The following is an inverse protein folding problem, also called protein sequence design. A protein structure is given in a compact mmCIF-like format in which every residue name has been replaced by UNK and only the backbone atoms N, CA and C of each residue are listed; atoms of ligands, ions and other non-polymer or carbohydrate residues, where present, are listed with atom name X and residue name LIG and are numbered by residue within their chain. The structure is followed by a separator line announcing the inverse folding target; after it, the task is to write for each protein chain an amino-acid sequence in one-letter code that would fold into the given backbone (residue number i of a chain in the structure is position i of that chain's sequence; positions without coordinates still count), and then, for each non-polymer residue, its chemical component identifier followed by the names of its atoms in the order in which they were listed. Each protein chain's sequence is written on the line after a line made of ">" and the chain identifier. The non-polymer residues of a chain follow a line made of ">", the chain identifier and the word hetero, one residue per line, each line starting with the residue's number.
data_IF_175761164525
#
_entry.id   IF_175761164525
#
_cell.length_a   1.000
_cell.length_b   1.000
_cell.length_c   1.000
_cell.angle_alpha   90.00
_cell.angle_beta   90.00
_cell.angle_gamma   90.00
#
_symmetry.space_group_name_H-M   'P 1'
#
loop_
_entity.id
_entity.type
_entity.pdbx_description
1 polymer ?
#
# COMPACT_ATOMS: atom_id res chain seq x y z
N UNK A 1 24.69 4.87 -2.38
CA UNK A 1 23.77 3.84 -3.07
C UNK A 1 23.55 2.53 -2.22
N UNK A 2 22.43 2.05 -2.13
CA UNK A 2 21.89 0.43 -1.18
C UNK A 2 21.68 -0.07 -2.39
N UNK A 3 21.64 -1.42 -1.55
CA UNK A 3 20.66 -2.71 -2.76
C UNK A 3 19.90 -3.48 -1.32
N UNK A 4 18.41 -3.15 -2.10
CA UNK A 4 17.09 -3.67 -1.08
C UNK A 4 16.77 -4.98 -1.87
N UNK A 5 15.77 -5.14 -1.83
CA UNK A 5 14.81 -5.86 -2.35
C UNK A 5 14.96 -7.34 -1.38
N UNK A 6 14.73 -8.41 -2.34
CA UNK A 6 15.24 -10.00 -2.22
C UNK A 6 16.78 -10.59 -1.63
N UNK A 7 17.68 -9.70 -2.70
CA UNK A 7 19.43 -9.89 -2.78
C UNK A 7 19.49 -9.47 -1.27
N UNK A 8 19.36 -7.98 -0.89
CA UNK A 8 19.87 -7.49 0.05
C UNK A 8 19.03 -8.44 1.43
N UNK A 9 18.43 -9.50 1.25
CA UNK A 9 17.89 -10.34 2.56
C UNK A 9 18.15 -11.61 2.26
N UNK A 10 18.91 -12.12 1.22
CA UNK A 10 19.37 -13.32 1.09
C UNK A 10 18.18 -14.39 0.62
N UNK A 11 17.20 -13.64 0.18
CA UNK A 11 15.87 -14.37 -0.04
C UNK A 11 16.36 -14.60 -1.52
N UNK A 12 16.67 -14.10 -2.16
CA UNK A 12 16.57 -13.86 -3.46
C UNK A 12 16.34 -15.30 -4.51
N UNK A 13 15.63 -15.76 -5.79
CA UNK A 13 15.61 -16.72 -6.45
C UNK A 13 16.10 -16.31 -7.61
N UNK A 14 15.97 -17.51 -9.04
CA UNK A 14 16.44 -17.10 -10.29
C UNK A 14 15.66 -16.29 -10.71
N UNK A 15 14.42 -15.33 -10.42
CA UNK A 15 13.59 -14.72 -10.99
C UNK A 15 13.33 -13.50 -10.33
N UNK A 16 14.40 -13.72 -9.05
CA UNK A 16 14.57 -11.83 -8.47
C UNK A 16 15.06 -10.97 -9.24
N UNK A 17 15.20 -9.65 -9.31
CA UNK A 17 15.34 -8.75 -9.81
C UNK A 17 16.39 -7.89 -8.75
N UNK A 18 17.65 -7.33 -9.19
CA UNK A 18 18.37 -6.55 -8.61
C UNK A 18 18.03 -5.24 -8.35
N UNK A 19 17.44 -4.87 -6.84
CA UNK A 19 16.96 -3.30 -6.75
C UNK A 19 18.33 -2.44 -6.30
N UNK A 20 18.46 -1.41 -6.65
CA UNK A 20 19.37 -0.52 -6.45
C UNK A 20 19.23 0.68 -6.00
N UNK A 21 19.30 1.41 -5.27
CA UNK A 21 18.26 2.43 -4.88
C UNK A 21 19.76 3.61 -4.70
N UNK A 22 20.03 4.47 -5.29
CA UNK A 22 20.85 5.95 -5.70
C UNK A 22 20.38 7.02 -5.02
N UNK A 23 20.99 7.37 -4.13
CA UNK A 23 20.52 8.80 -3.31
C UNK A 23 21.33 9.95 -3.81
N UNK A 24 21.40 11.05 -4.57
CA UNK A 24 21.83 12.05 -4.78
C UNK A 24 21.22 12.94 -3.86
N UNK A 25 21.85 14.79 -3.97
CA UNK A 25 21.56 15.57 -3.45
C UNK A 25 20.53 16.45 -4.01
N UNK A 26 19.93 17.16 -3.07
CA UNK A 26 18.92 17.65 -3.39
C UNK A 26 18.94 18.85 -4.41
N UNK A 27 18.39 18.62 -5.77
CA UNK A 27 18.27 19.70 -6.47
C UNK A 27 18.85 18.87 -8.11
N UNK A 28 19.36 17.71 -7.73
CA UNK A 28 19.23 16.79 -8.48
C UNK A 28 17.90 16.09 -8.91
N UNK A 29 18.23 16.06 -10.42
CA UNK A 29 16.47 15.33 -10.92
C UNK A 29 16.71 14.33 -10.68
N UNK A 30 15.53 13.66 -9.96
CA UNK A 30 15.22 12.24 -10.17
C UNK A 30 14.90 11.49 -10.99
N UNK A 31 15.41 10.67 -11.64
CA UNK A 31 15.42 9.92 -12.39
C UNK A 31 14.17 8.69 -12.50
N UNK A 32 13.49 8.86 -11.26
CA UNK A 32 13.13 7.13 -11.25
C UNK A 32 13.79 6.02 -11.47
N UNK A 33 13.23 5.20 -11.51
CA UNK A 33 13.12 3.46 -11.66
C UNK A 33 13.69 3.84 -13.11
N UNK A 34 15.01 3.04 -13.58
CA UNK A 34 15.44 2.81 -14.76
C UNK A 34 15.57 1.29 -14.65
N UNK A 35 14.53 0.68 -15.64
CA UNK A 35 15.35 -0.93 -15.63
C UNK A 35 16.01 -1.23 -17.29
N UNK A 36 17.30 -2.05 -16.51
CA UNK A 36 17.91 -2.86 -17.31
C UNK A 36 18.17 -4.57 -17.35
N UNK A 37 18.30 -4.83 -18.30
CA UNK A 37 18.75 -6.55 -18.01
C UNK A 37 20.77 -5.99 -17.56
N UNK A 38 21.23 -7.52 -16.98
CA UNK A 38 22.44 -7.28 -16.90
C UNK A 38 22.61 -8.97 -16.30
N UNK A 39 23.48 -9.54 -17.27
CA UNK A 39 23.12 -10.84 -17.19
C UNK A 39 22.09 -11.90 -16.75
N UNK A 40 21.51 -11.38 -18.07
CA UNK A 40 19.84 -12.45 -17.69
C UNK A 40 18.99 -12.28 -16.75
N UNK A 41 19.55 -11.10 -15.75
CA UNK A 41 18.56 -10.63 -14.29
C UNK A 41 18.15 -9.28 -14.55
N UNK A 42 16.73 -8.98 -14.61
CA UNK A 42 16.46 -7.30 -14.30
C UNK A 42 17.47 -6.58 -13.30
N UNK A 43 17.93 -5.16 -13.77
CA UNK A 43 18.48 -4.51 -13.13
C UNK A 43 17.88 -3.04 -12.82
N UNK A 44 17.26 -2.78 -11.54
CA UNK A 44 16.16 -1.58 -11.01
C UNK A 44 17.08 -0.95 -10.34
N UNK A 45 17.59 0.24 -11.26
CA UNK A 45 17.79 1.50 -10.52
C UNK A 45 17.09 2.06 -10.29
N UNK A 46 16.61 2.82 -8.99
CA UNK A 46 15.83 4.28 -8.35
C UNK A 46 16.63 5.02 -8.09
N UNK A 47 16.36 6.28 -8.76
CA UNK A 47 17.33 7.54 -8.51
C UNK A 47 16.16 8.51 -7.25
N UNK A 48 17.01 8.82 -6.46
CA UNK A 48 15.82 9.39 -5.10
C UNK A 48 17.16 10.74 -4.77
N UNK A 49 16.27 12.10 -4.39
CA UNK A 49 16.93 13.00 -3.25
C UNK A 49 17.29 12.20 -2.10
N UNK A 50 18.10 12.28 -1.49
CA UNK A 50 18.48 12.49 0.28
C UNK A 50 17.14 12.74 0.86
N UNK A 51 16.80 13.91 0.55
CA UNK A 51 15.54 14.24 1.21
C UNK A 51 13.92 13.61 1.18
N UNK A 52 14.10 13.34 -0.38
CA UNK A 52 12.80 11.81 -0.49
C UNK A 52 12.64 11.14 0.03
N UNK A 53 13.50 10.40 0.44
CA UNK A 53 14.21 9.11 0.59
C UNK A 53 13.60 9.23 2.20
N UNK A 54 14.35 10.07 2.80
CA UNK A 54 13.99 10.29 4.53
C UNK A 54 12.29 10.53 4.63
N UNK A 55 11.79 11.81 3.90
CA UNK A 55 10.33 11.83 3.68
C UNK A 55 9.32 10.64 3.68
N UNK A 56 10.33 9.70 3.36
CA UNK A 56 8.88 8.40 2.91
C UNK A 56 8.60 8.08 4.31
N UNK A 57 9.63 7.89 5.77
CA UNK A 57 9.22 7.66 6.66
C UNK A 57 8.32 8.89 7.35
N UNK A 58 7.87 9.75 7.24
CA UNK A 58 7.30 10.41 7.84
C UNK A 58 5.68 10.37 7.38
N UNK A 59 5.60 9.54 6.25
CA UNK A 59 4.52 9.28 5.40
C UNK A 59 4.09 7.62 5.82
N UNK A 60 2.66 7.80 6.34
CA UNK A 60 2.24 6.27 6.82
C UNK A 60 2.62 5.51 5.88
N UNK A 61 1.81 5.15 4.81
CA UNK A 61 1.77 4.61 3.38
C UNK A 61 2.60 3.99 2.94
N UNK A 62 3.96 4.75 2.92
CA UNK A 62 5.47 4.95 2.39
C UNK A 62 6.00 4.51 3.86
N UNK A 63 6.28 4.69 5.15
CA UNK A 63 6.74 4.05 5.39
C UNK A 63 6.84 2.51 6.13
N UNK A 64 5.54 2.10 6.29
CA UNK A 64 5.15 0.51 6.03
C UNK A 64 6.37 -0.27 5.40
N UNK A 65 6.78 0.06 3.92
CA UNK A 65 7.06 -0.34 3.13
C UNK A 65 8.91 0.30 3.21
N UNK A 66 9.41 1.61 3.77
CA UNK A 66 10.44 1.96 3.73
C UNK A 66 11.19 1.42 5.36
N UNK A 67 10.41 1.72 6.19
CA UNK A 67 11.29 1.02 7.29
C UNK A 67 11.86 -0.72 7.73
N UNK A 68 11.41 -1.32 6.79
CA UNK A 68 11.83 -2.47 7.02
C UNK A 68 12.69 -2.84 5.97
N UNK A 69 12.43 -2.06 4.47
CA UNK A 69 13.23 -2.30 2.97
C UNK A 69 14.74 -1.66 3.83
N UNK A 70 14.56 -0.47 4.29
CA UNK A 70 16.06 0.50 5.07
C UNK A 70 16.59 -0.28 6.14
N UNK A 71 15.89 -1.04 6.57
CA UNK A 71 16.39 -2.11 7.94
C UNK A 71 17.29 -3.79 7.46
N UNK A 72 16.72 -4.06 6.18
CA UNK A 72 17.25 -4.86 5.27
C UNK A 72 18.35 -4.32 4.71
N UNK A 73 18.25 -3.17 3.89
CA UNK A 73 19.50 -2.70 2.90
C UNK A 73 20.93 -2.76 3.55
N UNK A 74 21.51 -3.07 1.98
CA UNK A 74 22.90 -3.44 2.34
C UNK A 74 23.81 -2.53 1.57
N UNK A 75 24.71 -1.44 2.05
CA UNK A 75 25.12 -0.65 1.40
C UNK A 75 26.26 -0.81 0.97
N UNK A 76 26.28 -0.61 -0.19
CA UNK A 76 27.11 -0.49 -1.13
C UNK A 76 28.04 0.67 -1.78
N UNK A 77 27.92 1.81 -1.70
CA UNK A 77 28.76 2.86 -1.11
C UNK A 77 27.68 4.26 -0.41
N UNK A 78 28.67 4.83 0.38
CA UNK A 78 27.90 5.84 1.38
C UNK A 78 28.90 6.31 1.66
N UNK A 79 29.52 7.73 1.08
CA UNK A 79 30.37 8.86 1.06
C UNK A 79 29.88 9.93 1.80
N UNK A 80 28.22 10.28 1.71
CA UNK A 80 27.99 11.79 2.69
C UNK A 80 27.39 11.02 4.11
N UNK A 81 27.78 9.85 4.48
CA UNK A 81 27.03 9.27 5.94
C UNK A 81 25.24 8.97 6.06
N UNK A 82 25.06 9.05 4.56
CA UNK A 82 23.31 9.35 4.18
C UNK A 82 22.57 8.01 4.98
N UNK A 83 23.38 6.92 4.43
CA UNK A 83 23.33 5.11 4.88
C UNK A 83 22.98 4.96 6.24
N UNK A 84 23.88 5.49 6.81
CA UNK A 84 24.24 5.41 8.48
C UNK A 84 23.75 6.32 8.91
N UNK A 85 23.15 7.28 8.37
CA UNK A 85 22.01 8.08 8.98
C UNK A 85 20.87 7.34 9.01
N UNK A 86 20.37 6.98 7.89
CA UNK A 86 19.17 6.16 7.66
C UNK A 86 19.07 4.57 8.45
N UNK A 87 19.76 4.05 8.88
CA UNK A 87 20.07 3.24 9.81
C UNK A 87 19.85 3.28 11.01
N UNK A 88 20.38 4.97 11.43
CA UNK A 88 19.86 5.31 12.53
C UNK A 88 18.45 5.29 13.25
N UNK A 89 17.89 5.92 12.05
CA UNK A 89 16.44 6.56 11.89
C UNK A 89 15.84 5.26 11.98
N UNK A 90 15.93 4.35 11.41
CA UNK A 90 15.19 3.27 11.48
C UNK A 90 14.95 2.11 12.41
N UNK A 91 16.11 2.39 12.73
CA UNK A 91 16.42 1.22 14.45
C UNK A 91 15.73 1.86 15.49
N UNK A 92 15.23 3.10 15.18
CA UNK A 92 14.33 3.97 16.64
C UNK A 92 13.23 4.52 16.12
N UNK A 93 12.29 3.70 14.60
CA UNK A 93 11.79 4.00 14.29
C UNK A 93 10.51 3.30 15.17
N UNK A 94 9.21 4.54 15.57
CA UNK A 94 7.98 3.81 16.35
C UNK A 94 6.77 4.15 15.27
N UNK A 95 6.07 3.43 14.97
CA UNK A 95 4.75 3.19 14.11
C UNK A 95 3.65 4.85 15.04
N UNK A 96 3.77 4.31 16.71
CA UNK A 96 3.10 4.84 17.53
C UNK A 96 3.15 6.58 17.35
N UNK A 97 3.96 6.92 17.23
CA UNK A 97 5.03 8.22 16.87
C UNK A 97 4.15 8.84 15.31
N UNK A 98 4.03 8.02 14.55
CA UNK A 98 3.31 7.79 13.24
C UNK A 98 1.91 8.14 13.33
N UNK A 99 1.26 7.43 14.40
CA UNK A 99 0.00 7.63 14.40
C UNK A 99 -0.98 8.45 13.99
N UNK A 100 -1.03 10.03 14.64
CA UNK A 100 -1.57 10.68 14.46
C UNK A 100 -2.10 11.11 12.82
N UNK A 101 -0.64 10.66 12.14
CA UNK A 101 -0.68 10.83 10.68
C UNK A 101 -1.25 9.59 9.94
N UNK A 102 -0.96 8.44 10.48
CA UNK A 102 -1.70 7.41 10.05
C UNK A 102 -3.18 7.78 10.49
N UNK A 103 -3.87 7.78 11.24
CA UNK A 103 -5.13 7.95 11.84
C UNK A 103 -5.95 9.62 10.62
N UNK A 104 -5.02 10.35 10.73
CA UNK A 104 -5.24 11.06 9.55
C UNK A 104 -5.93 10.85 8.08
N UNK A 105 -4.69 9.89 7.64
CA UNK A 105 -4.49 9.17 6.58
C UNK A 105 -5.88 8.25 5.96
N UNK A 106 -6.04 7.45 7.00
CA UNK A 106 -7.45 6.36 7.33
C UNK A 106 -8.58 7.03 7.06
N UNK A 107 -8.44 8.01 7.83
CA UNK A 107 -9.66 8.55 7.33
C UNK A 107 -9.92 9.57 6.46
N UNK A 108 -9.49 10.35 5.58
CA UNK A 108 -9.29 10.45 4.46
C UNK A 108 -9.66 9.75 3.01
N UNK A 109 -8.64 8.81 3.09
CA UNK A 109 -8.51 7.40 2.32
C UNK A 109 -9.71 7.06 2.22
N UNK A 110 -10.19 6.55 3.40
CA UNK A 110 -11.89 6.12 3.62
C UNK A 110 -12.90 6.98 3.18
N UNK A 111 -12.79 8.05 3.00
CA UNK A 111 -14.09 8.82 2.68
C UNK A 111 -14.13 9.09 1.33
N UNK A 112 -12.25 9.31 0.83
CA UNK A 112 -12.06 9.24 -0.95
C UNK A 112 -12.69 7.94 -1.45
N UNK A 113 -12.82 6.72 -0.70
CA UNK A 113 -13.07 5.71 -1.20
C UNK A 113 -14.43 5.71 -1.58
N UNK A 114 -15.55 6.52 -0.86
CA UNK A 114 -16.83 6.37 -1.56
C UNK A 114 -16.81 6.51 -2.84
N UNK A 115 -16.13 7.33 -3.49
CA UNK A 115 -16.35 7.77 -4.82
C UNK A 115 -16.28 6.08 -5.83
N UNK A 116 -15.51 5.32 -5.46
CA UNK A 116 -15.57 4.08 -6.13
C UNK A 116 -16.88 3.14 -6.03
N UNK A 117 -17.35 3.81 -4.88
CA UNK A 117 -18.81 2.51 -4.41
C UNK A 117 -19.97 3.50 -5.82
N UNK A 118 -20.03 4.34 -5.46
CA UNK A 118 -20.58 5.15 -6.59
C UNK A 118 -20.48 5.02 -7.90
N UNK A 119 -19.43 4.77 -8.39
CA UNK A 119 -18.93 4.05 -9.94
C UNK A 119 -19.32 2.67 -9.94
N UNK A 120 -19.46 1.77 -8.91
CA UNK A 120 -20.07 0.79 -9.23
C UNK A 120 -21.20 0.40 -9.44
N UNK A 121 -22.18 1.23 -8.36
CA UNK A 121 -23.27 1.50 -8.71
C UNK A 121 -23.72 1.71 -9.75
N UNK A 122 -23.37 3.23 -10.42
CA UNK A 122 -23.20 3.58 -11.81
C UNK A 122 -23.02 2.75 -12.95
N UNK A 123 -22.09 1.95 -12.55
CA UNK A 123 -21.52 0.51 -13.87
C UNK A 123 -22.68 -0.51 -14.05
N UNK A 124 -23.51 -0.93 -12.87
CA UNK A 124 -23.99 -1.56 -12.31
C UNK A 124 -25.69 -1.40 -13.76
N UNK A 125 -26.43 -0.22 -13.02
CA UNK A 125 -27.24 0.82 -13.70
C UNK A 125 -26.72 0.55 -15.49
N UNK A 126 -25.76 0.47 -16.00
CA UNK A 126 -25.43 1.02 -17.09
C UNK A 126 -25.19 -0.63 -17.69
N UNK A 127 -25.21 -1.63 -16.95
CA UNK A 127 -24.69 -2.69 -17.27
C UNK A 127 -23.13 -2.51 -17.92
N UNK A 128 -21.87 -1.99 -17.43
CA UNK A 128 -20.87 -1.75 -18.05
C UNK A 128 -19.61 -2.50 -17.14
N UNK A 129 -19.52 -3.76 -17.44
CA UNK A 129 -18.79 -4.87 -17.05
C UNK A 129 -17.09 -4.04 -16.33
N UNK A 130 -16.58 -3.36 -17.34
CA UNK A 130 -15.21 -2.44 -17.74
C UNK A 130 -15.45 -1.99 -16.69
N UNK A 131 -16.45 -0.80 -16.66
CA UNK A 131 -16.04 0.50 -15.23
C UNK A 131 -16.05 -0.63 -14.15
N UNK A 132 -17.39 -1.46 -13.98
CA UNK A 132 -17.62 -2.32 -12.50
C UNK A 132 -16.27 -3.14 -12.24
N UNK A 133 -15.67 -3.80 -13.13
CA UNK A 133 -14.06 -4.13 -12.63
C UNK A 133 -13.04 -3.33 -12.29
N UNK A 134 -13.24 -2.45 -13.25
CA UNK A 134 -12.37 -1.16 -12.72
C UNK A 134 -12.46 -0.69 -11.61
N UNK A 135 -13.48 0.17 -11.33
CA UNK A 135 -14.10 0.37 -9.80
C UNK A 135 -13.62 -0.29 -8.70
N UNK A 136 -13.77 -1.95 -8.77
CA UNK A 136 -13.72 -2.68 -8.12
C UNK A 136 -12.21 -2.92 -7.40
N UNK A 137 -11.72 -3.33 -8.77
CA UNK A 137 -10.22 -3.49 -8.10
C UNK A 137 -9.43 -2.08 -7.51
N UNK A 138 -9.69 -0.86 -8.31
CA UNK A 138 -9.51 0.64 -6.74
C UNK A 138 -9.91 0.36 -6.14
N UNK A 139 -11.25 0.06 -5.27
CA UNK A 139 -11.49 -0.09 -4.21
C UNK A 139 -10.92 -1.15 -3.26
N UNK A 140 -10.61 -2.34 -3.61
CA UNK A 140 -10.03 -3.21 -2.82
C UNK A 140 -8.31 -2.81 -2.98
N UNK A 141 -7.78 -2.16 -3.81
CA UNK A 141 -6.58 -2.34 -3.43
C UNK A 141 -6.62 -0.62 -2.11
N UNK A 142 -7.54 -0.02 -2.32
CA UNK A 142 -7.51 1.53 -1.52
C UNK A 142 -8.17 0.89 0.33
N UNK A 143 -8.91 -0.25 -0.08
CA UNK A 143 -9.34 -0.77 1.30
C UNK A 143 -8.15 -1.65 2.10
N UNK A 144 -7.11 -2.27 0.83
CA UNK A 144 -5.73 -3.22 1.70
C UNK A 144 -4.67 -1.89 2.48
N UNK A 145 -4.86 -0.87 1.33
CA UNK A 145 -3.82 0.52 2.08
C UNK A 145 -4.60 1.20 3.01
N UNK A 146 -5.43 1.40 3.21
CA UNK A 146 -6.15 1.48 4.59
C UNK A 146 -6.20 0.41 6.05
N UNK A 147 -6.22 -0.50 5.67
CA UNK A 147 -6.31 -1.53 6.90
C UNK A 147 -4.82 -1.37 6.76
N UNK A 148 -3.64 -1.80 5.95
CA UNK A 148 -2.24 -1.99 6.27
C UNK A 148 -2.23 -0.50 7.15
N UNK A 149 -2.39 0.85 6.79
CA UNK A 149 -1.71 2.01 7.77
C UNK A 149 -2.67 1.93 9.21
N UNK A 150 -3.88 1.51 9.34
CA UNK A 150 -4.69 1.49 10.36
C UNK A 150 -4.61 0.08 11.27
N UNK A 151 -3.81 -0.59 10.83
CA UNK A 151 -2.48 -1.67 11.58
C UNK A 151 -1.27 -1.54 11.90
N UNK A 152 -0.36 -0.64 11.01
CA UNK A 152 0.63 -0.55 11.15
C UNK A 152 1.40 -1.66 10.65
N UNK A 153 1.21 -2.57 9.58
CA UNK A 153 1.41 -3.47 9.10
C UNK A 153 2.90 -2.88 8.11
N UNK A 154 3.72 -3.48 8.50
CA UNK A 154 4.87 -3.77 7.87
C UNK A 154 5.30 -4.56 6.77
N UNK A 155 5.57 -4.12 5.47
CA UNK A 155 5.50 -4.72 4.57
C UNK A 155 6.86 -5.28 3.61
N UNK A 156 7.54 -6.45 3.69
CA UNK A 156 8.78 -6.75 3.74
C UNK A 156 8.82 -6.86 1.98
N UNK A 157 8.08 -7.59 1.44
CA UNK A 157 8.11 -7.63 -0.10
C UNK A 157 6.31 -7.43 -0.68
N UNK A 158 6.32 -6.63 -1.86
CA UNK A 158 5.13 -6.82 -2.61
C UNK A 158 4.04 -8.22 -2.75
N UNK A 159 4.87 -9.33 -2.89
CA UNK A 159 4.64 -10.87 -3.02
C UNK A 159 3.86 -11.29 -1.97
N UNK A 160 3.91 -10.50 -0.76
CA UNK A 160 3.50 -11.02 0.79
C UNK A 160 2.41 -9.68 1.09
N UNK A 161 2.17 -8.66 0.46
CA UNK A 161 1.09 -7.53 0.86
C UNK A 161 -0.06 -7.96 1.46
N UNK A 162 -0.62 -8.44 0.15
CA UNK A 162 -1.88 -8.78 0.80
C UNK A 162 -2.64 -10.03 1.63
N UNK A 163 -1.37 -10.91 1.45
CA UNK A 163 -1.45 -11.74 3.10
C UNK A 163 -1.37 -11.38 4.40
N UNK A 164 -0.15 -10.54 4.45
CA UNK A 164 0.13 -10.31 5.88
C UNK A 164 -0.65 -8.99 6.09
N UNK A 165 -1.62 -8.22 5.31
CA UNK A 165 -2.56 -7.25 5.46
C UNK A 165 -3.72 -7.98 5.88
N UNK A 166 -4.08 -9.18 5.22
CA UNK A 166 -5.26 -10.20 5.67
C UNK A 166 -5.19 -10.72 6.97
N UNK A 167 -3.99 -10.85 7.38
CA UNK A 167 -3.81 -11.33 8.73
C UNK A 167 -3.59 -10.35 9.91
N UNK A 168 -3.33 -9.52 9.66
CA UNK A 168 -3.27 -8.22 10.38
C UNK A 168 -4.68 -7.68 10.37
N UNK A 169 -5.67 -7.96 9.93
CA UNK A 169 -6.51 -7.11 9.52
C UNK A 169 -7.99 -8.29 10.63
N UNK A 170 -7.75 -9.77 10.60
CA UNK A 170 -8.75 -10.64 10.96
C UNK A 170 -9.55 -11.32 10.02
N UNK A 171 -9.95 -12.26 10.29
CA UNK A 171 -10.61 -13.40 9.65
C UNK A 171 -11.89 -13.11 8.80
N UNK A 172 -12.72 -11.94 9.76
CA UNK A 172 -14.15 -11.86 8.88
C UNK A 172 -13.52 -10.42 7.81
N UNK A 173 -12.28 -9.77 7.58
CA UNK A 173 -12.23 -8.59 6.95
C UNK A 173 -11.20 -9.68 5.36
N UNK A 174 -10.64 -10.47 5.92
CA UNK A 174 -9.58 -11.64 5.06
C UNK A 174 -10.62 -12.13 4.37
N UNK A 175 -11.80 -12.67 4.82
CA UNK A 175 -12.71 -13.20 4.16
C UNK A 175 -13.39 -12.60 3.17
N UNK A 176 -13.97 -11.25 3.85
CA UNK A 176 -14.44 -10.39 2.28
C UNK A 176 -13.48 -9.65 1.58
N UNK A 177 -12.29 -9.88 1.82
CA UNK A 177 -10.92 -9.57 0.70
C UNK A 177 -10.58 -10.63 -0.30
N UNK A 178 -10.79 -11.66 -0.01
CA UNK A 178 -11.17 -12.96 -0.76
C UNK A 178 -12.05 -12.79 -1.64
N UNK A 179 -13.14 -12.80 -1.01
CA UNK A 179 -14.00 -12.84 -2.28
C UNK A 179 -14.21 -11.78 -3.22
N UNK A 180 -13.67 -10.63 -2.59
CA UNK A 180 -13.65 -9.73 -3.46
C UNK A 180 -12.14 -9.21 -4.55
N UNK A 181 -11.33 -10.49 -4.23
CA UNK A 181 -9.99 -10.43 -5.14
C UNK A 181 -10.53 -12.30 -6.23
N UNK A 182 -11.59 -12.32 -5.48
CA UNK A 182 -12.13 -13.78 -6.16
C UNK A 182 -11.29 -14.96 -5.98
N UNK A 183 -10.66 -14.79 -5.03
CA UNK A 183 -9.64 -16.09 -4.52
C UNK A 183 -10.31 -17.15 -4.43
N UNK A 184 -11.75 -17.37 -3.55
CA UNK A 184 -12.62 -18.70 -3.46
C UNK A 184 -13.57 -19.34 -4.61
N UNK A 185 -12.99 -18.34 -5.95
CA UNK A 185 -14.06 -18.93 -7.15
C UNK A 185 -14.13 -18.08 -8.22
N UNK A 186 -14.98 -18.20 -9.09
CA UNK A 186 -15.00 -17.62 -10.68
C UNK A 186 -16.46 -16.66 -10.02
N UNK A 187 -16.28 -15.25 -10.64
CA UNK A 187 -17.57 -14.77 -10.28
C UNK A 187 -17.29 -13.58 -11.35
N UNK A 188 -18.41 -12.99 -11.59
CA UNK A 188 -18.89 -11.94 -13.11
C UNK A 188 -18.55 -10.52 -12.09
N UNK A 189 -18.65 -9.77 -13.39
CA UNK A 189 -17.61 -8.59 -12.91
C UNK A 189 -18.76 -8.01 -11.67
N UNK A 190 -20.46 -8.34 -12.36
CA UNK A 190 -20.85 -7.30 -11.14
C UNK A 190 -20.75 -7.96 -9.63
N UNK A 191 -20.46 -9.49 -9.37
CA UNK A 191 -20.45 -10.21 -8.23
C UNK A 191 -19.22 -9.89 -7.67
N UNK A 192 -18.23 -9.78 -7.98
CA UNK A 192 -17.06 -9.00 -7.79
C UNK A 192 -17.40 -7.45 -7.76
N UNK A 193 -17.50 -6.36 -8.20
CA UNK A 193 -17.62 -5.48 -7.50
C UNK A 193 -18.52 -5.26 -6.62
N UNK A 194 -19.80 -5.84 -6.57
CA UNK A 194 -20.67 -6.05 -5.07
C UNK A 194 -19.94 -6.64 -3.92
N UNK A 195 -18.85 -7.58 -4.19
CA UNK A 195 -18.13 -7.95 -3.36
C UNK A 195 -17.27 -6.98 -2.73
N UNK A 196 -16.20 -6.24 -3.66
CA UNK A 196 -15.50 -4.75 -2.96
C UNK A 196 -16.25 -4.01 -2.27
N UNK A 197 -17.82 -3.51 -2.50
CA UNK A 197 -18.48 -3.05 -1.93
C UNK A 197 -18.30 -3.50 -0.27
N UNK A 198 -18.82 -4.58 -0.30
CA UNK A 198 -18.79 -5.25 0.77
C UNK A 198 -17.65 -5.28 1.46
N UNK A 199 -16.26 -5.34 0.97
CA UNK A 199 -14.92 -5.51 1.27
C UNK A 199 -14.82 -3.84 1.91
N UNK A 200 -15.31 -2.95 1.24
CA UNK A 200 -15.34 -1.24 1.88
C UNK A 200 -16.35 -1.45 3.14
N UNK A 201 -17.60 -1.97 3.18
CA UNK A 201 -18.13 -2.08 4.07
C UNK A 201 -17.31 -2.42 6.07
N UNK A 202 -17.27 -3.39 5.72
CA UNK A 202 -15.92 -4.19 6.41
C UNK A 202 -14.74 -3.23 6.90
N UNK A 203 -14.58 -2.87 5.88
CA UNK A 203 -12.78 -1.67 6.45
C UNK A 203 -13.15 -0.44 7.07
N UNK A 204 -14.39 0.21 6.70
CA UNK A 204 -15.32 1.57 7.16
C UNK A 204 -15.22 0.80 8.99
N UNK A 205 -16.67 0.17 8.98
CA UNK A 205 -16.61 -0.68 10.83
C UNK A 205 -15.39 -0.58 11.00
N UNK A 206 -14.06 -1.07 10.63
CA UNK A 206 -13.04 -1.78 11.45
C UNK A 206 -12.13 -0.35 11.86
N UNK A 207 -12.06 0.81 11.29
CA UNK A 207 -11.39 2.26 11.40
C UNK A 207 -12.51 2.79 12.01
N UNK A 208 -13.53 2.63 11.96
CA UNK A 208 -14.96 3.62 12.17
C UNK A 208 -14.44 4.97 13.73
N UNK A 209 -13.85 4.51 14.14
CA UNK A 209 -13.22 5.40 15.56
C UNK A 209 -11.82 6.16 15.10
N UNK A 210 -11.85 5.79 13.86
CA UNK A 210 -10.40 6.94 13.62
C UNK A 210 -10.90 8.15 12.26
N UNK A 211 -12.15 8.23 12.22
CA UNK A 211 -12.87 8.78 11.04
C UNK A 211 -13.15 9.95 11.69
N UNK A 212 -12.96 10.68 10.85
CA UNK A 212 -13.23 12.69 11.77
C UNK A 212 -14.45 12.74 11.44
N UNK A 213 -15.48 13.51 11.75
CA UNK A 213 -16.72 13.69 11.48
C UNK A 213 -17.55 13.75 10.13
N UNK A 214 -16.57 14.83 9.46
CA UNK A 214 -16.51 14.62 8.29
C UNK A 214 -16.49 13.67 7.20
N UNK A 215 -15.63 12.55 7.18
CA UNK A 215 -15.71 11.32 6.64
C UNK A 215 -16.52 10.16 7.03
N UNK A 216 -16.54 10.68 8.57
CA UNK A 216 -17.69 9.39 9.16
C UNK A 216 -18.94 9.95 8.45
N UNK A 217 -19.30 10.82 8.22
CA UNK A 217 -20.47 11.42 7.34
C UNK A 217 -20.40 10.70 5.84
N UNK A 218 -19.97 11.13 5.11
CA UNK A 218 -19.15 10.54 3.94
C UNK A 218 -19.52 8.96 3.92
N UNK A 219 -18.77 8.86 4.92
CA UNK A 219 -19.18 7.14 4.78
C UNK A 219 -20.17 6.03 5.33
N UNK A 220 -21.18 6.96 6.39
CA UNK A 220 -21.97 6.28 6.42
C UNK A 220 -23.24 6.62 5.44
N UNK A 221 -23.54 7.60 4.48
CA UNK A 221 -24.31 7.84 3.17
C UNK A 221 -23.95 6.82 2.57
N UNK A 222 -22.24 6.39 2.45
CA UNK A 222 -21.71 5.45 1.71
C UNK A 222 -22.52 4.40 1.36
N UNK A 223 -22.27 3.81 2.86
CA UNK A 223 -22.85 2.56 3.56
C UNK A 223 -24.25 2.03 3.19
N UNK A 224 -24.84 3.37 3.57
CA UNK A 224 -26.77 3.07 3.11
C UNK A 224 -26.76 2.20 1.48
N UNK A 225 -26.20 2.91 0.47
CA UNK A 225 -26.42 2.39 -0.86
C UNK A 225 -25.29 1.11 -1.07
N UNK A 226 -24.51 0.50 -0.02
CA UNK A 226 -23.92 -1.00 -0.31
C UNK A 226 -24.93 -1.87 0.13
N UNK A 227 -26.00 -0.95 0.66
CA UNK A 227 -27.03 -1.82 1.29
C UNK A 227 -28.55 -2.05 0.77
N UNK A 228 -28.50 -1.38 -0.38
CA UNK A 228 -29.54 -0.98 -1.08
C UNK A 228 -29.60 -1.62 -2.18
#
# INVERSE_FOLDING_TARGET
>A
MVLLGSLSRGEATAWSDIDIERWVESGTPALGTVPRFLDGRLLAISTNTVDDVFAQLELPDQALWAVPAYRAKRVLVDRGGDAAKMAAIVARFSWEALRPKADRFVSLTTAKSAEFVLKIRAAGERRDEWAALHAAGSLIGRCARIMSVARGTFITTENEYYRVVCEASGERWAGAFREAFALDGAYDAFAQADAACRLFAETARLVDDRLAAEARDVVRRTLALVHA
#
